data_IF_247779836059
#
_entry.id   IF_247779836059
#
_cell.length_a   1.000
_cell.length_b   1.000
_cell.length_c   1.000
_cell.angle_alpha   90.00
_cell.angle_beta   90.00
_cell.angle_gamma   90.00
#
_symmetry.space_group_name_H-M   'P 1'
#
loop_
_entity.id
_entity.type
_entity.pdbx_description
1 polymer ?
#
# COMPACT_ATOMS: atom_id res chain seq x y z
N UNK A 1 -9.18 42.07 7.27
CA UNK A 1 -7.79 41.43 6.36
C UNK A 1 -7.89 40.33 6.95
N UNK A 2 -8.28 39.04 6.01
CA UNK A 2 -7.95 37.51 6.47
C UNK A 2 -6.98 37.27 6.02
N UNK A 3 -6.07 36.43 6.84
CA UNK A 3 -4.73 36.06 5.99
C UNK A 3 -4.94 34.80 5.63
N UNK A 4 -5.56 34.35 4.60
CA UNK A 4 -5.70 32.93 4.22
C UNK A 4 -3.93 31.92 4.06
N UNK A 5 -3.82 31.47 5.15
CA UNK A 5 -3.02 30.33 5.57
C UNK A 5 -3.27 29.61 4.42
N UNK A 6 -2.48 29.38 3.19
CA UNK A 6 -2.31 28.35 2.15
C UNK A 6 -1.96 26.98 2.65
N UNK A 7 -2.48 25.67 2.56
CA UNK A 7 -1.88 24.22 3.25
C UNK A 7 -0.92 24.41 2.21
N UNK A 8 0.33 24.17 2.33
CA UNK A 8 1.66 23.67 1.53
C UNK A 8 1.39 22.40 1.66
N UNK A 9 1.04 22.01 0.00
CA UNK A 9 1.56 20.36 -0.44
C UNK A 9 2.58 19.96 -0.13
N UNK A 10 3.03 18.89 0.50
CA UNK A 10 4.07 17.96 0.80
C UNK A 10 4.15 17.07 -0.19
N UNK A 11 4.37 17.46 -1.56
CA UNK A 11 4.49 17.28 -2.46
C UNK A 11 5.26 18.42 -3.28
N UNK A 12 6.10 18.27 -3.58
CA UNK A 12 6.85 19.62 -4.13
C UNK A 12 8.43 19.13 -4.72
N UNK A 13 8.09 18.23 -5.50
CA UNK A 13 9.10 18.01 -6.75
C UNK A 13 9.09 18.83 -7.68
N UNK A 14 10.18 20.01 -7.70
CA UNK A 14 10.32 21.11 -9.10
C UNK A 14 11.57 20.25 -9.94
N UNK A 15 11.45 19.66 -10.43
CA UNK A 15 12.93 19.43 -11.30
C UNK A 15 12.22 20.69 -12.31
N UNK A 16 13.22 21.67 -12.42
CA UNK A 16 13.68 22.47 -13.33
C UNK A 16 15.44 22.58 -13.56
N UNK A 17 15.27 22.37 -14.55
CA UNK A 17 16.73 22.56 -15.09
C UNK A 17 17.55 21.32 -15.29
N UNK A 18 17.09 20.14 -14.47
CA UNK A 18 18.01 18.63 -14.11
C UNK A 18 18.18 19.03 -12.80
N UNK A 19 18.03 19.96 -11.89
CA UNK A 19 18.20 19.44 -10.31
C UNK A 19 17.09 19.25 -9.86
N UNK A 20 17.14 18.45 -8.73
CA UNK A 20 15.75 17.77 -7.37
C UNK A 20 16.49 19.20 -6.62
N UNK A 21 15.16 19.73 -5.70
CA UNK A 21 15.23 20.27 -4.87
C UNK A 21 14.08 19.59 -3.68
N UNK A 22 14.91 19.91 -2.10
CA UNK A 22 14.09 19.51 -1.44
C UNK A 22 12.86 20.68 -0.86
N UNK A 23 11.74 20.19 -0.72
CA UNK A 23 10.56 20.94 -0.31
C UNK A 23 10.86 21.59 0.71
N UNK A 24 11.47 20.83 2.04
CA UNK A 24 11.73 21.02 3.80
C UNK A 24 12.41 21.97 3.67
N UNK A 25 13.82 21.63 3.26
CA UNK A 25 15.10 22.71 3.86
C UNK A 25 15.39 23.70 2.24
N UNK A 26 15.28 23.10 0.98
CA UNK A 26 15.50 24.12 0.14
C UNK A 26 16.85 23.68 -0.96
N UNK A 27 17.47 22.88 -0.42
CA UNK A 27 18.47 22.46 -0.25
C UNK A 27 18.32 21.39 -2.12
N UNK A 28 19.46 21.59 -3.02
CA UNK A 28 19.34 21.30 -4.65
C UNK A 28 20.20 20.22 -4.24
N UNK A 29 20.06 19.42 -5.70
CA UNK A 29 20.54 18.14 -5.64
C UNK A 29 21.22 18.30 -7.28
N UNK A 30 22.38 17.41 -7.59
CA UNK A 30 22.11 17.41 -9.58
C UNK A 30 21.96 16.05 -9.67
N UNK A 31 21.79 15.39 -8.39
CA UNK A 31 21.47 13.60 -8.84
C UNK A 31 20.29 13.42 -7.96
N UNK A 32 19.30 12.31 -8.72
CA UNK A 32 17.98 11.84 -7.54
C UNK A 32 18.47 10.53 -6.72
N UNK A 33 19.41 10.11 -7.33
CA UNK A 33 20.69 9.34 -5.81
C UNK A 33 20.72 9.91 -4.74
N UNK A 34 21.30 11.34 -4.47
CA UNK A 34 21.77 11.81 -3.32
C UNK A 34 20.40 12.98 -2.66
N UNK A 35 19.38 13.24 -3.85
CA UNK A 35 17.98 13.91 -3.33
C UNK A 35 17.19 12.58 -2.48
N UNK A 36 17.64 11.28 -2.99
CA UNK A 36 16.72 10.69 -1.92
C UNK A 36 17.37 9.98 -1.09
N UNK A 37 18.80 9.81 -0.69
CA UNK A 37 19.54 10.16 0.30
C UNK A 37 18.99 11.14 1.51
N UNK A 38 19.45 12.35 0.71
CA UNK A 38 18.39 13.17 1.71
C UNK A 38 17.87 12.86 2.49
N UNK A 39 16.24 12.69 1.96
CA UNK A 39 15.48 12.46 1.89
C UNK A 39 14.74 11.47 2.77
N UNK A 40 15.38 10.05 2.53
CA UNK A 40 15.51 8.87 3.04
C UNK A 40 16.24 8.80 4.17
N UNK A 41 17.18 8.56 3.89
CA UNK A 41 18.85 8.70 4.78
C UNK A 41 18.22 9.62 6.07
N UNK A 42 17.01 10.43 5.55
CA UNK A 42 16.59 11.57 7.06
C UNK A 42 17.44 12.51 7.18
N UNK A 43 18.86 12.77 6.49
CA UNK A 43 19.59 14.08 6.58
C UNK A 43 19.01 15.24 7.02
N UNK A 44 18.00 15.51 6.22
CA UNK A 44 17.25 16.72 6.42
C UNK A 44 16.78 16.85 7.76
N UNK A 45 17.49 17.49 8.21
CA UNK A 45 17.08 17.99 9.88
C UNK A 45 15.49 18.59 10.13
N UNK A 46 15.36 19.56 8.87
CA UNK A 46 14.13 20.10 9.45
C UNK A 46 12.55 18.99 8.79
N UNK A 47 13.04 18.29 7.92
CA UNK A 47 12.14 17.27 7.44
C UNK A 47 11.82 16.35 8.37
N UNK A 48 13.04 15.78 9.16
CA UNK A 48 12.69 14.95 10.40
C UNK A 48 12.04 15.90 11.69
N UNK A 49 12.07 17.41 11.69
CA UNK A 49 11.14 17.98 12.75
C UNK A 49 9.56 17.81 12.47
N UNK A 50 9.71 17.87 11.22
CA UNK A 50 7.86 18.28 10.20
C UNK A 50 7.61 16.77 10.65
N UNK A 51 8.47 15.63 10.23
CA UNK A 51 7.84 14.52 10.19
C UNK A 51 7.07 13.99 12.19
N UNK A 52 8.11 14.62 12.67
CA UNK A 52 8.04 14.29 14.34
C UNK A 52 6.90 14.97 14.65
N UNK A 53 7.02 16.53 14.69
CA UNK A 53 5.50 16.94 14.79
C UNK A 53 4.50 16.64 14.02
N UNK A 54 4.05 16.10 12.89
CA UNK A 54 2.79 15.27 12.66
C UNK A 54 3.18 14.10 13.01
N UNK A 55 3.86 12.67 13.54
CA UNK A 55 3.55 11.69 14.05
C UNK A 55 3.20 12.68 15.75
N UNK A 56 3.64 13.28 16.25
CA UNK A 56 2.97 13.88 17.90
C UNK A 56 1.24 14.19 17.58
N UNK A 57 0.84 15.01 16.54
CA UNK A 57 -0.12 14.82 16.70
C UNK A 57 -1.02 13.83 16.27
N UNK A 58 -0.35 12.81 15.20
CA UNK A 58 -1.30 11.55 14.64
C UNK A 58 -1.25 10.89 15.81
N UNK A 59 -0.72 10.56 17.08
CA UNK A 59 -0.60 9.45 18.44
C UNK A 59 -1.62 9.78 19.13
N UNK A 60 -2.04 11.02 18.84
CA UNK A 60 -3.01 11.68 19.95
C UNK A 60 -4.40 11.13 19.07
N UNK A 61 -5.04 10.89 17.87
CA UNK A 61 -5.67 10.59 17.46
C UNK A 61 -6.18 9.03 17.43
N UNK A 62 -7.40 8.63 17.69
CA UNK A 62 -8.01 7.28 17.68
C UNK A 62 -8.08 6.97 16.14
N UNK A 63 -8.09 5.91 16.00
CA UNK A 63 -8.05 4.49 14.78
C UNK A 63 -8.84 5.90 13.77
N UNK A 64 -10.03 5.45 13.92
CA UNK A 64 -10.88 6.57 12.63
C UNK A 64 -10.80 8.12 12.80
N UNK A 65 -10.36 8.48 13.66
CA UNK A 65 -9.67 10.05 13.01
C UNK A 65 -8.62 9.92 12.95
N UNK A 66 -7.54 9.07 12.65
CA UNK A 66 -6.40 9.19 12.37
C UNK A 66 -6.87 8.63 10.30
N UNK A 67 -7.76 7.60 10.29
CA UNK A 67 -8.33 7.21 9.19
C UNK A 67 -8.60 8.50 8.45
N UNK A 68 -9.60 9.24 8.66
CA UNK A 68 -10.20 10.16 8.01
C UNK A 68 -9.02 11.71 7.69
N UNK A 69 -8.31 11.69 8.74
CA UNK A 69 -7.13 12.42 8.38
C UNK A 69 -6.42 12.31 7.35
N UNK A 70 -6.00 10.89 7.02
CA UNK A 70 -5.26 10.53 5.94
C UNK A 70 -6.13 10.20 4.50
N UNK A 71 -7.68 9.84 5.01
CA UNK A 71 -8.56 9.85 3.49
C UNK A 71 -8.70 11.42 2.80
N UNK A 72 -8.63 12.24 3.99
CA UNK A 72 -8.38 14.05 3.38
C UNK A 72 -7.00 14.43 2.70
N UNK A 73 -5.95 13.83 3.19
CA UNK A 73 -4.64 13.92 2.98
C UNK A 73 -4.47 13.24 1.24
N UNK A 74 -5.39 12.07 1.47
CA UNK A 74 -4.71 11.44 -0.18
C UNK A 74 -6.39 11.81 -0.85
N UNK A 75 -7.16 12.68 -0.46
CA UNK A 75 -7.79 13.18 -1.91
C UNK A 75 -6.91 14.65 -2.30
N UNK A 76 -6.10 15.13 -1.62
CA UNK A 76 -5.26 15.98 -2.08
C UNK A 76 -4.10 15.48 -3.03
N UNK A 77 -4.21 14.18 -3.00
CA UNK A 77 -2.95 13.93 -3.83
C UNK A 77 -3.37 13.59 -5.42
N UNK A 78 -2.20 13.90 -6.28
CA UNK A 78 -2.57 13.88 -7.90
C UNK A 78 -3.30 12.02 -7.78
N UNK A 79 -4.31 11.81 -8.34
CA UNK A 79 -4.36 10.61 -8.57
C UNK A 79 -3.56 10.28 -10.23
N UNK A 80 -3.31 8.80 -10.03
CA UNK A 80 -2.68 8.31 -11.58
C UNK A 80 -3.65 8.20 -12.31
N UNK A 81 -3.65 8.56 -13.34
CA UNK A 81 -4.14 9.07 -14.82
C UNK A 81 -4.80 7.46 -15.71
N UNK A 82 -4.41 6.43 -15.19
CA UNK A 82 -4.45 5.13 -15.48
C UNK A 82 -5.59 4.60 -14.59
N UNK A 83 -6.11 5.31 -13.34
CA UNK A 83 -6.60 4.35 -12.34
C UNK A 83 -8.44 5.54 -12.01
N UNK A 84 -9.46 5.20 -13.36
CA UNK A 84 -10.27 5.59 -13.23
C UNK A 84 -11.73 4.62 -12.39
N UNK A 85 -12.06 5.18 -11.90
CA UNK A 85 -13.79 4.67 -11.30
C UNK A 85 -13.11 4.34 -9.83
N UNK A 86 -14.73 3.69 -9.23
CA UNK A 86 -13.95 2.89 -8.08
C UNK A 86 -12.80 1.68 -8.08
N UNK A 87 -12.26 1.31 -6.95
CA UNK A 87 -11.15 0.48 -6.51
C UNK A 87 -11.31 -0.56 -5.55
N UNK A 88 -10.92 -1.71 -6.24
CA UNK A 88 -11.13 -2.41 -4.50
C UNK A 88 -9.57 -2.99 -3.94
N UNK A 89 -9.50 -2.57 -3.06
CA UNK A 89 -7.80 -2.91 -2.19
C UNK A 89 -8.28 -4.74 -1.69
N UNK A 90 -7.51 -5.67 -1.79
CA UNK A 90 -7.67 -7.08 -1.50
C UNK A 90 -5.86 -7.54 -1.15
N UNK A 91 -6.28 -8.65 -0.35
CA UNK A 91 -5.14 -9.35 -0.19
C UNK A 91 -5.83 -11.31 -0.42
N UNK A 92 -4.20 -11.57 -0.99
CA UNK A 92 -4.31 -13.04 -0.69
C UNK A 92 -3.77 -13.54 -0.13
N UNK A 93 -4.57 -14.82 0.74
CA UNK A 93 -4.38 -15.24 2.01
C UNK A 93 -4.09 -17.36 2.08
N UNK A 94 -2.62 -17.57 2.37
CA UNK A 94 -2.76 -18.86 2.14
C UNK A 94 -2.64 -20.05 3.28
N UNK A 95 -4.36 -20.32 3.20
CA UNK A 95 -4.68 -21.17 4.46
C UNK A 95 -4.69 -22.69 4.38
N UNK A 96 -4.66 -23.31 5.61
CA UNK A 96 -5.06 -24.74 5.60
C UNK A 96 -6.64 -25.22 5.15
N UNK A 97 -6.53 -26.20 4.36
CA UNK A 97 -7.90 -26.83 3.72
C UNK A 97 -9.16 -26.66 5.01
N UNK A 98 -10.28 -26.40 4.69
CA UNK A 98 -11.29 -25.63 5.60
C UNK A 98 -11.50 -25.29 6.82
N UNK A 99 -10.07 -24.25 6.97
CA UNK A 99 -10.29 -23.14 8.29
C UNK A 99 -10.95 -21.45 7.57
N UNK A 100 -11.85 -22.01 8.58
CA UNK A 100 -12.38 -20.14 7.87
C UNK A 100 -11.99 -19.41 7.98
N UNK A 101 -11.90 -18.33 7.51
CA UNK A 101 -10.83 -16.97 7.82
C UNK A 101 -11.70 -16.14 9.14
N UNK A 102 -12.56 -16.12 9.24
CA UNK A 102 -13.47 -15.39 10.76
C UNK A 102 -13.09 -16.63 11.61
N UNK A 103 -12.35 -17.55 11.46
CA UNK A 103 -11.42 -18.13 12.92
C UNK A 103 -10.21 -17.78 13.07
N UNK A 104 -9.42 -16.86 12.36
CA UNK A 104 -8.48 -16.37 12.64
C UNK A 104 -8.15 -15.83 13.56
N UNK A 105 -6.97 -15.81 14.93
CA UNK A 105 -6.50 -14.60 15.17
C UNK A 105 -6.25 -13.41 14.32
N UNK A 106 -6.21 -11.89 14.19
CA UNK A 106 -5.48 -11.10 13.74
C UNK A 106 -4.02 -11.61 13.35
N UNK A 107 -3.28 -12.33 14.31
CA UNK A 107 -2.08 -12.50 13.91
C UNK A 107 -1.72 -13.45 13.32
N UNK A 108 -2.79 -14.22 12.84
CA UNK A 108 -2.80 -15.28 11.94
C UNK A 108 -3.31 -15.07 10.97
N UNK A 109 -4.14 -14.08 11.04
CA UNK A 109 -4.61 -13.35 9.51
C UNK A 109 -3.56 -12.88 9.13
N UNK A 110 -2.60 -11.82 9.74
CA UNK A 110 -1.68 -11.44 9.25
C UNK A 110 -0.76 -12.34 8.73
N UNK A 111 -0.18 -13.09 9.22
CA UNK A 111 0.53 -14.58 8.92
C UNK A 111 0.19 -15.13 7.72
N UNK A 112 -1.17 -15.25 7.43
CA UNK A 112 -1.42 -15.68 6.20
C UNK A 112 -1.22 -15.00 4.75
N UNK A 113 -1.18 -13.51 4.79
CA UNK A 113 -1.41 -13.04 4.02
C UNK A 113 0.24 -12.74 2.99
N UNK A 114 -0.18 -13.51 2.08
CA UNK A 114 1.59 -13.09 1.24
C UNK A 114 1.05 -12.29 -0.20
N UNK A 115 0.18 -11.83 -0.35
CA UNK A 115 0.01 -11.05 -1.63
C UNK A 115 -0.95 -9.84 -0.84
N UNK A 116 -1.15 -8.66 -1.68
CA UNK A 116 -2.22 -7.81 -1.49
C UNK A 116 -2.12 -6.97 -3.11
N UNK A 117 -3.17 -6.11 -3.23
CA UNK A 117 -3.07 -5.96 -4.71
C UNK A 117 -4.68 -4.72 -4.79
N UNK A 118 -4.14 -3.90 -5.88
CA UNK A 118 -5.88 -2.91 -6.28
C UNK A 118 -6.41 -3.30 -7.82
N UNK A 119 -7.50 -3.37 -7.92
CA UNK A 119 -8.19 -3.60 -9.00
C UNK A 119 -9.58 -2.69 -9.29
N UNK A 120 -9.59 -2.24 -10.23
CA UNK A 120 -11.29 -2.30 -10.03
C UNK A 120 -11.73 -2.91 -10.91
N UNK A 121 -11.24 -3.94 -11.20
CA UNK A 121 -12.15 -4.87 -11.92
C UNK A 121 -11.54 -6.49 -11.21
N UNK A 122 -12.00 -6.75 -10.01
CA UNK A 122 -11.59 -7.56 -9.19
C UNK A 122 -11.14 -9.16 -9.58
N UNK A 123 -13.06 -9.65 -10.30
CA UNK A 123 -13.36 -10.84 -10.90
C UNK A 123 -11.98 -11.06 -12.05
N UNK A 124 -12.05 -10.19 -13.05
CA UNK A 124 -10.83 -10.19 -14.07
C UNK A 124 -9.74 -10.47 -13.50
N UNK A 125 -9.84 -9.47 -12.44
CA UNK A 125 -8.35 -9.81 -11.53
C UNK A 125 -8.16 -11.53 -11.34
N UNK A 126 -8.80 -11.59 -10.72
CA UNK A 126 -8.76 -13.18 -10.02
C UNK A 126 -8.25 -14.21 -11.02
N UNK A 127 -9.35 -14.12 -12.28
CA UNK A 127 -9.37 -14.72 -13.55
C UNK A 127 -8.39 -15.39 -13.98
N UNK A 128 -7.53 -13.54 -14.27
CA UNK A 128 -6.38 -13.91 -14.92
C UNK A 128 -5.12 -14.07 -14.13
N UNK A 129 -5.39 -14.38 -12.69
CA UNK A 129 -4.17 -15.32 -12.08
C UNK A 129 -4.48 -16.94 -11.53
N UNK A 130 -5.93 -17.35 -12.18
CA UNK A 130 -5.88 -18.35 -12.25
C UNK A 130 -5.96 -19.32 -13.82
N UNK A 131 -5.94 -18.15 -15.00
CA UNK A 131 -5.36 -18.31 -16.00
C UNK A 131 -3.91 -18.43 -16.26
N UNK A 132 -3.36 -17.85 -15.36
CA UNK A 132 -1.72 -17.98 -15.52
C UNK A 132 -1.50 -19.29 -14.89
N UNK A 133 -1.46 -19.38 -14.02
CA UNK A 133 -1.45 -20.94 -13.50
C UNK A 133 -1.73 -22.32 -14.46
N UNK A 134 -3.00 -21.81 -15.41
CA UNK A 134 -3.26 -22.90 -16.14
C UNK A 134 -2.30 -22.72 -17.66
N UNK A 135 -1.63 -21.75 -17.79
CA UNK A 135 -0.40 -21.44 -18.71
C UNK A 135 0.78 -21.66 -18.66
N UNK A 136 1.16 -22.15 -17.24
CA UNK A 136 2.53 -23.00 -17.04
C UNK A 136 2.03 -24.49 -17.37
N UNK A 137 0.97 -24.80 -17.34
CA UNK A 137 0.60 -26.27 -17.06
C UNK A 137 0.67 -26.43 -18.88
N UNK A 138 -0.18 -25.30 -19.10
CA UNK A 138 0.02 -26.14 -21.37
C UNK A 138 1.20 -24.93 -22.11
N UNK A 139 1.79 -24.56 -21.57
CA UNK A 139 2.95 -24.04 -22.34
C UNK A 139 4.24 -23.29 -21.73
N UNK A 140 4.20 -24.32 -20.69
CA UNK A 140 5.85 -24.23 -19.38
C UNK A 140 6.43 -22.42 -19.31
N UNK A 141 5.59 -21.51 -19.41
CA UNK A 141 5.56 -20.02 -19.28
C UNK A 141 6.14 -19.94 -17.78
N UNK A 142 7.14 -19.65 -17.96
CA UNK A 142 7.79 -19.28 -16.27
C UNK A 142 6.87 -18.64 -15.48
N UNK A 143 5.96 -18.81 -14.20
CA UNK A 143 5.51 -17.79 -13.47
C UNK A 143 5.92 -17.16 -12.39
N UNK A 144 5.76 -16.21 -12.42
CA UNK A 144 6.60 -14.83 -11.36
C UNK A 144 6.28 -15.80 -9.91
N UNK A 145 7.02 -14.80 -9.08
CA UNK A 145 7.10 -15.16 -7.60
C UNK A 145 5.29 -15.20 -6.90
N UNK A 146 4.59 -14.96 -6.99
CA UNK A 146 2.88 -14.01 -6.89
C UNK A 146 2.61 -15.60 -7.49
N UNK A 147 2.60 -15.68 -9.24
CA UNK A 147 1.82 -16.74 -9.51
C UNK A 147 2.31 -18.30 -9.09
N UNK A 148 3.75 -18.31 -8.57
CA UNK A 148 4.15 -19.47 -8.49
C UNK A 148 4.06 -20.04 -7.26
N UNK A 149 3.68 -19.03 -6.11
CA UNK A 149 3.13 -18.93 -4.37
C UNK A 149 1.19 -19.76 -4.84
N UNK A 150 0.82 -18.59 -5.63
CA UNK A 150 -0.95 -19.32 -5.85
C UNK A 150 -0.47 -20.72 -5.99
N UNK A 151 0.23 -21.39 -7.16
CA UNK A 151 0.47 -22.53 -7.75
C UNK A 151 0.64 -23.61 -6.52
N UNK A 152 1.41 -23.35 -5.93
CA UNK A 152 2.13 -24.30 -4.62
C UNK A 152 1.05 -24.35 -3.60
N UNK A 153 -0.05 -23.39 -3.52
CA UNK A 153 -1.31 -23.57 -2.35
C UNK A 153 -1.97 -24.27 -3.14
N UNK A 154 -2.21 -24.53 -4.24
CA UNK A 154 -3.27 -25.32 -4.96
C UNK A 154 -2.56 -26.83 -4.93
N UNK A 155 -1.56 -27.03 -5.31
CA UNK A 155 -1.29 -27.96 -5.38
C UNK A 155 -1.01 -28.99 -4.22
N UNK A 156 -0.69 -27.87 -3.13
CA UNK A 156 -0.07 -28.45 -1.57
C UNK A 156 -1.87 -29.08 -0.64
N UNK A 157 -2.87 -29.02 -1.72
CA UNK A 157 -4.42 -29.10 -1.24
C UNK A 157 -4.67 -27.87 -0.13
N UNK A 158 -3.87 -26.92 0.00
CA UNK A 158 -4.50 -25.29 0.77
C UNK A 158 -5.33 -24.60 0.35
N UNK A 159 -5.93 -23.91 1.03
CA UNK A 159 -6.74 -23.40 0.60
C UNK A 159 -6.28 -21.61 -0.39
N UNK A 160 -7.00 -21.10 -1.30
CA UNK A 160 -6.78 -19.97 -1.26
C UNK A 160 -7.51 -19.12 -1.26
N UNK A 161 -7.72 -18.08 -0.61
CA UNK A 161 -8.39 -16.57 0.03
C UNK A 161 -8.48 -15.48 -0.66
N UNK A 162 -9.02 -15.21 -1.69
CA UNK A 162 -8.99 -13.47 -1.23
C UNK A 162 -10.08 -12.55 -0.56
N UNK A 163 -10.05 -11.88 0.09
CA UNK A 163 -10.63 -10.45 0.84
C UNK A 163 -10.34 -9.32 0.15
N UNK A 164 -11.60 -8.48 0.04
CA UNK A 164 -11.76 -7.35 -0.33
C UNK A 164 -12.25 -5.88 -0.04
N UNK A 165 -11.79 -4.79 0.12
CA UNK A 165 -12.49 -3.75 0.54
C UNK A 165 -12.73 -3.25 -0.89
N UNK A 166 -14.22 -2.92 -1.22
CA UNK A 166 -14.73 -2.05 -2.48
C UNK A 166 -14.74 -0.74 -2.19
N UNK A 167 -15.21 0.35 -3.63
CA UNK A 167 -15.74 1.19 -3.51
C UNK A 167 -15.00 2.28 -3.05
N UNK A 168 -13.68 1.69 -2.91
CA UNK A 168 -12.72 3.02 -2.65
C UNK A 168 -12.44 3.97 -3.68
N UNK A 169 -11.85 5.22 -3.57
CA UNK A 169 -11.47 6.04 -4.62
C UNK A 169 -9.87 5.42 -4.91
N UNK A 170 -9.70 5.88 -6.25
CA UNK A 170 -7.94 5.35 -6.43
C UNK A 170 -6.87 5.97 -5.49
N UNK A 171 -6.95 6.87 -5.06
CA UNK A 171 -5.82 7.32 -3.55
C UNK A 171 -6.29 6.47 -2.45
N UNK A 172 -7.25 5.61 -2.26
CA UNK A 172 -7.87 5.19 -0.80
C UNK A 172 -6.95 3.69 -0.94
N UNK A 173 -6.94 2.89 -2.05
CA UNK A 173 -6.91 1.78 -2.20
C UNK A 173 -5.64 1.67 -2.43
N UNK A 174 -4.88 2.76 -3.36
CA UNK A 174 -3.46 2.47 -3.41
C UNK A 174 -2.90 2.93 -2.24
N UNK A 175 -3.24 3.87 -1.17
CA UNK A 175 -2.73 4.12 0.02
C UNK A 175 -2.98 2.85 1.18
N UNK A 176 -4.09 1.96 1.03
CA UNK A 176 -4.37 1.03 1.45
C UNK A 176 -2.90 -0.35 1.66
N UNK A 177 -3.15 -0.35 -0.01
CA UNK A 177 -1.71 -1.47 -0.29
C UNK A 177 -0.65 -0.93 -0.09
N UNK A 178 -0.06 0.80 0.27
CA UNK A 178 1.15 0.60 0.36
C UNK A 178 1.13 0.97 2.09
N UNK A 179 0.20 0.67 2.78
CA UNK A 179 0.25 0.83 4.01
C UNK A 179 0.23 -0.76 4.58
N UNK A 180 0.13 -1.78 3.93
CA UNK A 180 0.18 -3.03 4.23
C UNK A 180 1.29 -3.31 3.30
N UNK A 181 1.68 -3.00 2.44
CA UNK A 181 3.09 -3.49 1.77
C UNK A 181 4.49 -3.48 2.95
N UNK A 182 4.03 -2.16 3.23
CA UNK A 182 5.39 -1.59 4.22
C UNK A 182 5.38 -2.39 5.87
N UNK A 183 4.29 -2.57 6.11
CA UNK A 183 4.05 -3.07 7.37
C UNK A 183 4.53 -4.89 6.94
N UNK A 184 4.30 -5.27 6.29
CA UNK A 184 4.18 -6.67 6.01
C UNK A 184 5.62 -7.01 4.76
N UNK A 185 6.64 -6.15 4.34
CA UNK A 185 7.49 -6.04 3.54
C UNK A 185 8.64 -7.06 3.90
N UNK A 186 8.40 -7.95 4.80
CA UNK A 186 9.58 -8.91 4.77
C UNK A 186 8.52 -10.51 4.52
N UNK A 187 7.08 -10.43 4.47
CA UNK A 187 6.23 -11.28 4.41
C UNK A 187 5.59 -11.72 2.82
N UNK A 188 5.37 -10.83 2.51
CA UNK A 188 4.74 -10.45 1.02
C UNK A 188 5.35 -10.60 -0.29
N UNK A 189 5.28 -11.52 -0.93
CA UNK A 189 5.53 -11.12 -1.94
C UNK A 189 5.74 -10.18 -3.15
N UNK A 190 5.50 -9.10 -2.54
CA UNK A 190 5.24 -8.04 -3.64
C UNK A 190 6.21 -6.82 -3.58
N UNK A 191 7.39 -7.24 -2.95
CA UNK A 191 8.56 -6.81 -3.44
C UNK A 191 9.19 -5.51 -4.26
N UNK A 192 8.27 -5.80 -5.37
CA UNK A 192 9.09 -5.08 -6.30
C UNK A 192 8.39 -3.95 -7.35
N UNK A 193 6.94 -3.67 -6.92
CA UNK A 193 6.02 -3.77 -7.40
C UNK A 193 5.18 -2.37 -7.17
N UNK A 194 5.58 -1.43 -6.09
CA UNK A 194 4.70 -0.27 -5.71
C UNK A 194 5.77 0.95 -5.97
N UNK A 195 6.37 1.25 -7.44
CA UNK A 195 6.86 2.36 -7.70
C UNK A 195 5.53 3.41 -7.45
N UNK A 196 5.74 4.01 -6.84
CA UNK A 196 4.29 5.06 -6.31
C UNK A 196 5.34 6.50 -5.62
N UNK A 197 4.75 7.74 -6.30
CA UNK A 197 5.15 8.42 -6.06
C UNK A 197 4.91 9.21 -4.04
N UNK A 198 3.94 8.22 -3.21
CA UNK A 198 3.18 7.87 -1.79
C UNK A 198 4.28 7.68 -1.23
N UNK A 199 4.91 7.15 -1.92
CA UNK A 199 6.96 5.94 -1.08
C UNK A 199 7.56 7.10 0.38
N UNK A 200 7.39 8.57 -0.37
CA UNK A 200 8.42 9.06 0.66
C UNK A 200 6.89 9.73 1.37
N UNK A 201 5.52 10.04 1.73
CA UNK A 201 4.73 10.17 2.81
C UNK A 201 5.14 9.03 3.51
N UNK A 202 4.49 7.93 3.02
CA UNK A 202 4.53 6.73 4.08
C UNK A 202 6.10 5.96 4.68
N UNK A 203 7.05 6.35 4.20
CA UNK A 203 8.88 6.09 4.69
C UNK A 203 8.78 6.91 5.98
N UNK A 204 8.34 8.06 6.13
CA UNK A 204 8.32 9.82 6.90
C UNK A 204 8.02 8.65 8.59
N UNK A 205 6.78 7.85 8.00
CA UNK A 205 5.50 7.60 9.32
C UNK A 205 5.55 5.97 9.26
N UNK A 206 6.42 5.20 9.73
CA UNK A 206 5.91 3.61 9.39
C UNK A 206 5.41 3.07 10.89
N UNK A 207 5.00 3.89 11.91
CA UNK A 207 3.85 3.84 12.93
C UNK A 207 2.75 4.25 12.21
N UNK A 208 2.46 5.52 12.04
CA UNK A 208 1.15 5.45 11.55
C UNK A 208 0.58 4.82 10.62
N UNK A 209 2.04 4.17 9.56
CA UNK A 209 1.42 3.21 8.40
C UNK A 209 1.21 1.63 9.22
N UNK A 210 1.82 1.38 10.31
CA UNK A 210 1.63 0.10 11.15
C UNK A 210 -0.12 0.40 11.54
N UNK A 211 -0.59 1.65 12.17
CA UNK A 211 -1.74 1.90 12.47
C UNK A 211 -2.67 1.54 11.79
N UNK A 212 -2.48 2.02 10.60
CA UNK A 212 -3.38 2.02 9.10
C UNK A 212 -3.45 0.63 8.77
N UNK A 213 -2.19 -0.05 8.47
CA UNK A 213 -2.30 -1.41 7.85
C UNK A 213 -3.49 -2.19 8.72
N UNK A 214 -3.19 -1.73 10.52
CA UNK A 214 -4.22 -2.79 11.21
C UNK A 214 -5.52 -2.20 11.11
N UNK A 215 -6.00 -0.93 11.01
CA UNK A 215 -7.41 -0.95 10.73
C UNK A 215 -7.89 -1.02 9.79
N UNK A 216 -6.70 -1.08 8.26
CA UNK A 216 -7.65 -2.03 7.33
C UNK A 216 -7.31 -3.07 6.90
N UNK A 217 -6.71 -4.15 7.66
CA UNK A 217 -7.13 -5.36 7.76
C UNK A 217 -8.05 -6.18 8.80
N UNK A 218 -8.29 -5.14 9.54
CA UNK A 218 -9.44 -5.56 10.59
C UNK A 218 -10.81 -5.31 9.81
N UNK A 219 -10.55 -4.16 8.84
CA UNK A 219 -12.06 -4.06 8.02
C UNK A 219 -12.06 -5.01 6.79
N UNK A 220 -10.91 -5.22 6.57
CA UNK A 220 -11.27 -6.44 5.73
C UNK A 220 -11.37 -8.11 6.28
N UNK A 221 -11.10 -8.07 7.07
CA UNK A 221 -11.22 -9.23 7.93
C UNK A 221 -13.14 -9.58 8.33
N UNK A 222 -13.01 -8.46 7.74
CA UNK A 222 -15.07 -8.13 8.48
C UNK A 222 -15.81 -8.45 6.85
N UNK A 223 -15.40 -8.20 5.86
CA UNK A 223 -15.67 -7.62 4.45
C UNK A 223 -16.08 -9.50 3.91
N UNK A 224 -16.44 -9.57 2.52
CA UNK A 224 -16.54 -10.36 1.34
C UNK A 224 -15.51 -11.06 1.54
N UNK A 225 -16.02 -12.29 1.67
CA UNK A 225 -14.90 -13.66 1.25
C UNK A 225 -14.82 -13.64 -0.56
N UNK A 226 -14.04 -14.12 -1.09
CA UNK A 226 -13.75 -14.39 -2.25
C UNK A 226 -13.05 -15.90 -2.35
N UNK A 227 -13.74 -17.27 -2.23
CA UNK A 227 -12.69 -18.38 -2.28
C UNK A 227 -12.18 -18.73 -4.40
N UNK A 228 -11.06 -19.03 -3.91
CA UNK A 228 -10.22 -19.08 -5.67
C UNK A 228 -10.08 -20.40 -6.25
#
# INVERSE_FOLDING_TARGET
MHMNASPNTSDSTIKKGGTWKCGSCKATFNYHVQFAYHCKGRVCSKLRAEVKKIFEEDKQLDPEQLLDKLKESLKKAASRRTCKGKQSFYVLLDLPKGIDVKLLTFKQFMGAIFYCGVSGALQTRFNKHGTATQRFFSRFIPLNAKETKIMNILHGKRQLVAMHLDSLSSNEALAYEYAVILDLQDTITNIDASGQSNGVMFLKHPTTVKRISRIVLDKIGLSQKYII
#
